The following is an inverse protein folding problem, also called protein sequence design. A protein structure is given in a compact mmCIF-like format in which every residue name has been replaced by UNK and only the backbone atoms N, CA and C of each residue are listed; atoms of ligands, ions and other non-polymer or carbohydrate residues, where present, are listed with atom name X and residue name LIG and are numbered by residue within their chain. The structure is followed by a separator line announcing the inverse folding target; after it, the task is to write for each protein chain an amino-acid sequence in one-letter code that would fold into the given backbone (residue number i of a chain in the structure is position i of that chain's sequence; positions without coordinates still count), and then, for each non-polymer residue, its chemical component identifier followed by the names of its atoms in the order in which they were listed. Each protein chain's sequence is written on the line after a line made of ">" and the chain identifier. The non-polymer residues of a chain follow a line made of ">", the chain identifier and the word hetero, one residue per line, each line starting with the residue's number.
data_IF_581983608580
#
_entry.id   IF_581983608580
#
_cell.length_a   1.000
_cell.length_b   1.000
_cell.length_c   1.000
_cell.angle_alpha   90.00
_cell.angle_beta   90.00
_cell.angle_gamma   90.00
#
_symmetry.space_group_name_H-M   'P 1'
#
loop_
_entity.id
_entity.type
_entity.pdbx_description
1 polymer ?
#
# COMPACT_ATOMS: atom_id res chain seq x y z
N UNK A 1 28.02 -21.72 -17.64
CA UNK A 1 27.02 -21.46 -17.57
C UNK A 1 26.89 -21.80 -15.96
N UNK A 2 26.67 -21.12 -15.21
CA UNK A 2 26.28 -21.52 -13.94
C UNK A 2 25.42 -21.62 -13.53
N UNK A 3 25.36 -23.00 -13.23
CA UNK A 3 24.06 -23.65 -12.11
C UNK A 3 23.17 -22.82 -11.37
N UNK A 4 21.85 -22.96 -11.65
CA UNK A 4 21.08 -22.37 -10.81
C UNK A 4 20.58 -22.55 -9.68
N UNK A 5 21.32 -21.99 -8.70
CA UNK A 5 21.05 -22.69 -7.11
C UNK A 5 19.15 -22.32 -7.10
N UNK A 6 18.50 -23.91 -7.13
CA UNK A 6 17.64 -23.88 -6.38
C UNK A 6 17.28 -23.97 -5.19
N UNK A 7 17.11 -23.46 -3.96
CA UNK A 7 16.98 -23.20 -3.08
C UNK A 7 15.12 -23.42 -2.57
N UNK A 8 14.62 -23.65 -1.43
CA UNK A 8 13.35 -23.68 -1.26
C UNK A 8 13.15 -23.14 0.24
N UNK A 9 12.44 -22.10 0.39
CA UNK A 9 11.73 -21.60 1.85
C UNK A 9 10.23 -22.67 2.28
N UNK A 10 10.46 -23.13 3.35
CA UNK A 10 9.31 -23.62 4.38
C UNK A 10 8.38 -22.70 4.89
N UNK A 11 7.32 -22.68 4.28
CA UNK A 11 6.13 -21.68 4.95
C UNK A 11 5.44 -22.47 5.15
N UNK A 12 4.52 -22.60 6.70
CA UNK A 12 3.91 -23.79 7.17
C UNK A 12 4.23 -25.14 6.60
N UNK A 13 2.82 -25.67 5.42
CA UNK A 13 2.88 -27.00 4.96
C UNK A 13 3.52 -26.86 3.63
N UNK A 14 3.49 -26.15 3.02
CA UNK A 14 4.22 -25.82 1.89
C UNK A 14 5.99 -25.43 1.64
N UNK A 15 6.83 -26.24 0.93
CA UNK A 15 7.77 -25.74 0.00
C UNK A 15 8.08 -25.07 -0.78
N UNK A 16 8.12 -23.94 -0.50
CA UNK A 16 8.54 -22.45 -2.15
C UNK A 16 9.76 -22.18 -2.60
N UNK A 17 9.70 -22.80 -4.16
CA UNK A 17 10.73 -22.85 -4.53
C UNK A 17 11.33 -21.12 -4.87
N UNK A 18 12.59 -21.16 -4.69
CA UNK A 18 13.78 -19.73 -4.85
C UNK A 18 14.61 -20.11 -5.57
N UNK A 19 14.55 -19.40 -6.35
CA UNK A 19 15.30 -19.50 -7.89
C UNK A 19 16.35 -18.45 -7.65
N UNK A 20 17.66 -18.35 -7.83
CA UNK A 20 18.52 -17.12 -7.51
C UNK A 20 18.49 -16.44 -6.24
N UNK A 21 18.54 -17.62 -5.42
CA UNK A 21 18.30 -16.55 -3.86
C UNK A 21 19.62 -15.83 -3.74
N UNK A 22 20.51 -15.54 -3.89
CA UNK A 22 21.98 -14.75 -3.78
C UNK A 22 21.80 -13.50 -4.67
N UNK A 23 20.56 -13.46 -5.54
CA UNK A 23 20.49 -12.29 -6.89
C UNK A 23 20.00 -10.80 -5.87
N UNK A 24 21.07 -10.22 -5.67
CA UNK A 24 20.68 -8.88 -5.69
C UNK A 24 19.70 -8.07 -6.22
N UNK A 25 18.66 -7.61 -5.33
CA UNK A 25 17.59 -6.87 -5.64
C UNK A 25 17.53 -5.46 -5.32
N UNK A 26 18.74 -5.14 -4.24
CA UNK A 26 19.30 -3.73 -3.80
C UNK A 26 20.70 -4.13 -3.72
N UNK A 27 21.81 -3.70 -4.88
CA UNK A 27 22.87 -3.82 -5.02
C UNK A 27 23.80 -3.22 -3.72
N UNK A 28 23.63 -1.42 -3.93
CA UNK A 28 23.99 -0.70 -3.06
C UNK A 28 23.79 -1.21 -1.20
N UNK A 29 22.43 -1.80 -1.24
CA UNK A 29 22.71 -2.42 0.43
C UNK A 29 23.07 -3.76 0.44
N UNK A 30 23.49 -4.45 -0.15
CA UNK A 30 23.73 -6.69 -0.59
C UNK A 30 22.30 -6.76 -0.44
N UNK A 31 20.90 -6.45 -0.47
CA UNK A 31 20.20 -7.20 0.18
C UNK A 31 19.50 -8.22 -1.20
N UNK A 32 19.02 -9.61 -1.12
CA UNK A 32 19.20 -10.71 -1.91
C UNK A 32 17.81 -10.82 -2.23
N UNK A 33 17.50 -11.37 -3.41
CA UNK A 33 16.13 -12.16 -3.56
C UNK A 33 15.82 -13.05 -1.98
N UNK A 34 16.41 -13.54 -1.47
CA UNK A 34 16.30 -14.27 -0.38
C UNK A 34 15.99 -13.74 0.89
N UNK A 35 16.66 -12.73 1.16
CA UNK A 35 15.99 -11.85 1.92
C UNK A 35 14.94 -10.97 2.12
N UNK A 36 14.35 -10.36 0.42
CA UNK A 36 12.87 -10.34 0.38
C UNK A 36 12.03 -11.47 0.74
N UNK A 37 12.36 -12.44 0.24
CA UNK A 37 11.81 -13.80 0.73
C UNK A 37 11.48 -13.95 2.40
N UNK A 38 12.18 -13.65 2.65
CA UNK A 38 12.25 -14.18 4.29
C UNK A 38 11.26 -13.03 5.35
N UNK A 39 12.28 -11.77 4.44
CA UNK A 39 11.03 -10.52 5.06
C UNK A 39 9.58 -10.63 4.72
N UNK A 40 9.32 -11.24 3.89
CA UNK A 40 7.97 -11.38 3.54
C UNK A 40 6.87 -12.84 4.09
N UNK A 41 7.80 -13.83 4.19
CA UNK A 41 7.60 -14.87 5.15
C UNK A 41 7.53 -14.18 6.86
N UNK A 42 8.38 -13.66 6.86
CA UNK A 42 8.11 -12.85 9.17
C UNK A 42 6.85 -11.88 8.84
N UNK A 43 6.72 -10.84 7.94
CA UNK A 43 5.70 -10.06 7.98
C UNK A 43 4.42 -10.67 7.59
N UNK A 44 4.43 -11.80 7.10
CA UNK A 44 3.20 -12.34 6.36
C UNK A 44 1.66 -12.51 7.65
N UNK A 45 2.11 -12.09 8.85
CA UNK A 45 1.00 -12.38 9.84
C UNK A 45 0.11 -11.09 10.05
N UNK A 46 1.22 -10.19 10.03
CA UNK A 46 0.32 -8.80 9.83
C UNK A 46 -0.14 -7.86 8.52
N UNK A 47 0.75 -8.33 7.44
CA UNK A 47 0.36 -8.11 6.14
C UNK A 47 -0.76 -8.75 5.43
N UNK A 48 -1.15 -10.09 5.61
CA UNK A 48 -2.00 -10.56 5.08
C UNK A 48 -3.29 -10.41 5.03
N UNK A 49 -3.91 -9.96 6.35
CA UNK A 49 -5.38 -9.07 6.39
C UNK A 49 -5.51 -7.97 5.49
N UNK A 50 -4.50 -7.75 4.93
CA UNK A 50 -4.40 -6.08 4.19
C UNK A 50 -4.47 -6.88 2.37
N UNK A 51 -4.17 -7.93 2.18
CA UNK A 51 -4.12 -8.50 0.92
C UNK A 51 -5.10 -9.27 0.67
N UNK A 52 -5.41 -10.19 1.21
CA UNK A 52 -6.53 -11.34 1.45
C UNK A 52 -7.39 -11.03 0.23
N UNK A 53 -8.04 -11.81 -0.19
CA UNK A 53 -8.97 -11.64 -1.30
C UNK A 53 -9.05 -10.43 -1.97
N UNK A 54 -7.97 -10.27 -2.59
CA UNK A 54 -7.95 -8.83 -3.67
C UNK A 54 -7.32 -8.96 -4.81
N UNK A 55 -7.84 -9.05 -5.80
CA UNK A 55 -6.74 -8.91 -7.07
C UNK A 55 -5.59 -7.80 -6.67
N UNK A 56 -3.90 -8.60 -6.81
CA UNK A 56 -3.15 -7.80 -7.00
C UNK A 56 -2.31 -7.54 -8.22
N UNK A 57 -1.76 -6.85 -8.37
CA UNK A 57 -0.82 -6.27 -9.48
C UNK A 57 0.64 -5.92 -8.61
N UNK A 58 1.40 -6.87 -9.42
CA UNK A 58 2.80 -7.31 -8.87
C UNK A 58 3.87 -6.10 -9.50
N UNK A 59 4.58 -5.32 -8.71
CA UNK A 59 5.55 -4.36 -9.12
C UNK A 59 6.67 -5.19 -9.27
N UNK A 60 7.13 -5.76 -10.56
CA UNK A 60 8.42 -6.69 -10.49
C UNK A 60 9.83 -5.89 -10.93
N UNK A 61 10.60 -5.83 -10.66
CA UNK A 61 12.08 -5.92 -10.66
C UNK A 61 13.20 -7.22 -10.70
N UNK A 62 13.11 -7.69 -12.31
CA UNK A 62 13.66 -8.87 -12.38
C UNK A 62 15.24 -8.56 -12.61
N UNK A 63 15.76 -7.73 -12.37
CA UNK A 63 17.43 -7.14 -12.64
C UNK A 63 17.58 -6.18 -11.25
N UNK A 64 16.78 -6.30 -10.59
CA UNK A 64 17.31 -5.05 -9.14
C UNK A 64 16.13 -3.75 -9.26
N UNK A 65 16.16 -3.12 -8.00
CA UNK A 65 15.27 -2.13 -8.09
C UNK A 65 16.21 -0.92 -8.66
N UNK A 66 16.99 -1.18 -9.25
CA UNK A 66 18.02 -0.38 -10.33
C UNK A 66 17.95 -0.48 -11.87
N UNK A 67 17.32 -1.37 -12.06
CA UNK A 67 17.18 -2.10 -13.22
C UNK A 67 15.36 -1.54 -13.62
N UNK A 68 14.84 -2.23 -14.89
CA UNK A 68 13.49 -2.02 -15.75
C UNK A 68 12.37 -2.73 -14.52
N UNK A 69 11.71 -2.21 -14.29
CA UNK A 69 10.40 -2.69 -13.90
C UNK A 69 9.13 -2.21 -14.82
N UNK A 70 8.07 -3.28 -14.21
CA UNK A 70 7.15 -3.39 -15.14
C UNK A 70 5.86 -4.00 -13.75
N UNK A 71 4.79 -3.87 -13.92
CA UNK A 71 3.34 -3.81 -13.67
C UNK A 71 2.97 -4.86 -14.17
N UNK A 72 3.00 -6.13 -13.54
CA UNK A 72 2.43 -7.71 -14.36
C UNK A 72 1.13 -7.40 -13.28
N UNK A 73 0.26 -7.91 -14.02
CA UNK A 73 -1.21 -8.01 -13.67
C UNK A 73 -2.40 -9.14 -13.96
N UNK A 74 -1.34 -9.84 -15.06
CA UNK A 74 -2.14 -11.25 -15.84
C UNK A 74 -1.36 -12.58 -15.07
N UNK A 75 -1.65 -13.46 -14.34
CA UNK A 75 -0.61 -14.63 -13.99
C UNK A 75 -0.66 -15.41 -15.09
N UNK A 76 1.06 -15.45 -15.05
CA UNK A 76 1.63 -16.49 -16.56
C UNK A 76 1.07 -18.08 -16.16
N UNK A 77 1.28 -19.23 -17.15
CA UNK A 77 0.90 -20.40 -16.96
C UNK A 77 1.70 -20.69 -15.92
N UNK A 78 3.23 -20.62 -15.49
CA UNK A 78 4.04 -20.86 -14.71
C UNK A 78 3.81 -20.78 -13.43
N UNK A 79 2.71 -20.08 -12.95
CA UNK A 79 2.38 -19.55 -11.80
C UNK A 79 2.32 -20.97 -11.29
N UNK A 80 2.44 -21.67 -9.75
CA UNK A 80 1.62 -22.81 -8.95
C UNK A 80 -0.18 -22.69 -9.28
N UNK A 81 -0.67 -23.87 -9.44
CA UNK A 81 -2.10 -23.80 -8.93
C UNK A 81 -2.38 -23.86 -8.48
N UNK A 82 -2.13 -24.05 -7.01
CA UNK A 82 -1.89 -23.12 -5.48
C UNK A 82 -2.14 -22.07 -5.38
N UNK A 83 -1.80 -20.89 -5.79
CA UNK A 83 -1.87 -19.90 -5.88
C UNK A 83 -2.98 -19.55 -6.17
N UNK A 84 -4.18 -18.53 -5.61
CA UNK A 84 -5.53 -18.76 -6.09
C UNK A 84 -5.74 -17.40 -7.30
N UNK A 85 -6.75 -17.77 -8.21
CA UNK A 85 -6.66 -16.47 -8.98
C UNK A 85 -8.23 -15.89 -8.91
N UNK A 86 -8.14 -14.57 -9.86
CA UNK A 86 -9.00 -14.40 -10.17
C UNK A 86 -9.66 -13.48 -11.61
N UNK A 87 -11.05 -13.91 -11.95
CA UNK A 87 -10.90 -13.36 -13.70
C UNK A 87 -11.58 -11.79 -13.25
N UNK A 88 -10.60 -10.90 -13.79
CA UNK A 88 -10.97 -9.85 -13.71
C UNK A 88 -11.71 -8.82 -15.19
N UNK A 89 -12.87 -8.44 -14.94
CA UNK A 89 -13.18 -8.46 -16.58
C UNK A 89 -12.58 -6.74 -17.10
N UNK A 90 -12.31 -6.81 -18.42
CA UNK A 90 -11.35 -5.65 -19.15
C UNK A 90 -12.23 -5.33 -20.42
N UNK A 91 -11.81 -4.20 -21.05
CA UNK A 91 -12.61 -4.18 -22.52
C UNK A 91 -12.08 -5.20 -23.27
N UNK A 92 -12.59 -5.61 -23.87
CA UNK A 92 -12.44 -6.97 -25.00
C UNK A 92 -11.66 -7.95 -24.31
N UNK A 93 -12.32 -8.47 -22.83
CA UNK A 93 -11.88 -9.67 -22.29
C UNK A 93 -11.88 -9.90 -20.95
N UNK A 94 -10.90 -10.50 -20.47
CA UNK A 94 -10.63 -10.20 -18.94
C UNK A 94 -9.13 -10.37 -18.90
N UNK A 95 -8.59 -10.52 -17.36
CA UNK A 95 -7.23 -10.56 -17.17
C UNK A 95 -7.44 -11.37 -15.64
N UNK A 96 -6.09 -12.76 -15.31
CA UNK A 96 -6.18 -13.37 -14.35
C UNK A 96 -5.24 -12.75 -13.75
N UNK A 97 -5.90 -11.95 -12.34
CA UNK A 97 -4.80 -11.69 -11.66
C UNK A 97 -4.43 -12.61 -10.21
N UNK A 98 -3.43 -12.67 -9.91
CA UNK A 98 -3.19 -13.32 -8.30
C UNK A 98 -3.97 -12.52 -7.34
N UNK A 99 -4.46 -13.35 -6.44
CA UNK A 99 -5.04 -13.35 -4.88
C UNK A 99 -3.83 -13.90 -4.21
N UNK A 100 -3.47 -13.03 -3.08
CA UNK A 100 -2.17 -13.29 -2.15
C UNK A 100 -3.04 -13.39 -0.68
N UNK A 101 -3.59 -14.88 -0.31
CA UNK A 101 -4.10 -15.15 0.60
C UNK A 101 -3.46 -16.01 1.49
N UNK A 102 -2.32 -16.38 1.76
CA UNK A 102 -1.68 -17.15 2.47
C UNK A 102 -0.04 -16.49 2.06
N UNK A 103 0.77 -17.25 3.05
CA UNK A 103 2.38 -16.52 3.12
C UNK A 103 3.26 -16.93 2.15
N UNK A 104 3.04 -18.48 2.16
CA UNK A 104 3.68 -19.44 0.81
C UNK A 104 3.21 -18.31 -0.90
N UNK A 105 2.04 -18.00 -1.34
CA UNK A 105 1.92 -16.84 -1.85
C UNK A 105 2.97 -15.75 -1.86
N UNK A 106 2.51 -14.95 -0.85
CA UNK A 106 3.79 -13.74 -0.63
C UNK A 106 4.76 -14.01 -1.16
N UNK A 107 5.59 -15.11 -0.36
CA UNK A 107 6.81 -15.69 -0.56
C UNK A 107 7.35 -15.82 -1.97
N UNK A 108 6.35 -16.89 -2.82
CA UNK A 108 6.46 -17.20 -4.22
C UNK A 108 6.28 -15.61 -5.20
N UNK A 109 5.57 -14.38 -4.44
CA UNK A 109 5.86 -13.55 -5.51
C UNK A 109 7.05 -12.40 -5.01
N UNK A 110 7.79 -13.24 -3.96
CA UNK A 110 9.00 -12.53 -3.71
C UNK A 110 10.11 -12.95 -4.91
N UNK A 111 9.65 -14.57 -4.75
CA UNK A 111 10.68 -15.40 -5.66
C UNK A 111 10.22 -14.71 -7.23
N UNK A 112 9.57 -14.16 -7.70
CA UNK A 112 9.18 -13.80 -8.77
C UNK A 112 9.67 -12.29 -8.89
N UNK A 113 10.70 -12.32 -8.26
CA UNK A 113 11.17 -10.70 -8.17
C UNK A 113 10.09 -9.31 -7.89
N UNK A 114 8.77 -9.25 -7.37
CA UNK A 114 8.01 -9.00 -6.70
C UNK A 114 8.07 -7.99 -5.50
N UNK A 115 8.88 -6.58 -5.49
CA UNK A 115 9.70 -6.19 -4.87
C UNK A 115 7.91 -5.08 -4.15
N UNK A 116 7.62 -5.17 -4.74
CA UNK A 116 6.04 -4.19 -4.38
C UNK A 116 4.68 -4.47 -4.49
N UNK A 117 4.13 -5.69 -3.62
CA UNK A 117 2.55 -6.13 -4.10
C UNK A 117 1.83 -4.64 -3.94
N UNK A 118 0.79 -4.26 -5.22
CA UNK A 118 -0.10 -3.56 -5.36
C UNK A 118 -1.48 -4.36 -5.40
N UNK A 119 -2.74 -4.34 -3.90
CA UNK A 119 -3.61 -4.91 -3.86
C UNK A 119 -4.66 -3.85 -4.34
N UNK A 120 -5.75 -4.49 -4.89
CA UNK A 120 -7.27 -3.30 -5.24
C UNK A 120 -7.52 -3.03 -3.86
N UNK A 121 -8.64 -2.22 -4.05
CA UNK A 121 -9.25 -1.63 -3.29
C UNK A 121 -10.53 -2.33 -3.13
N UNK A 122 -11.19 -3.51 -3.67
CA UNK A 122 -11.95 -3.61 -3.42
C UNK A 122 -12.00 -5.72 -3.16
N UNK A 123 -12.45 -6.43 -3.29
CA UNK A 123 -12.09 -7.98 -2.82
C UNK A 123 -12.86 -8.82 -4.41
N UNK A 124 -11.91 -9.70 -4.48
CA UNK A 124 -12.44 -10.68 -5.91
C UNK A 124 -14.03 -10.67 -5.52
N UNK A 125 -14.56 -11.02 -4.54
CA UNK A 125 -16.07 -11.56 -4.49
C UNK A 125 -17.28 -10.34 -4.64
N UNK A 126 -16.66 -9.33 -4.84
CA UNK A 126 -17.20 -7.89 -5.65
C UNK A 126 -16.06 -6.69 -5.90
N UNK A 127 -16.40 -7.50 -7.30
CA UNK A 127 -14.55 -5.95 -7.50
C UNK A 127 -14.95 -4.71 -7.56
N UNK A 128 -16.44 -4.37 -7.59
CA UNK A 128 -17.31 -2.84 -7.85
C UNK A 128 -17.06 -2.11 -6.19
N UNK A 129 -16.78 -3.59 -5.21
CA UNK A 129 -17.79 -2.87 -3.89
C UNK A 129 -16.56 -2.72 -3.14
N UNK A 130 -15.44 -1.06 -3.30
CA UNK A 130 -14.84 -1.03 -2.19
C UNK A 130 -14.68 -1.28 -0.91
N UNK A 131 -13.57 -1.56 -0.36
CA UNK A 131 -13.93 -2.49 1.29
C UNK A 131 -13.15 -1.10 2.34
N UNK A 132 -12.55 -0.08 1.10
CA UNK A 132 -11.10 0.83 1.57
C UNK A 132 -11.07 2.38 0.76
N UNK A 133 -11.06 3.26 1.48
CA UNK A 133 -10.51 4.38 0.88
C UNK A 133 -9.27 4.81 1.26
N UNK A 134 -8.31 5.34 0.65
CA UNK A 134 -6.91 5.69 0.66
C UNK A 134 -7.01 7.68 -0.14
N UNK A 135 -6.36 8.01 1.02
CA UNK A 135 -5.69 9.59 0.71
C UNK A 135 -4.25 9.46 0.58
N UNK A 136 -3.77 9.62 -0.53
CA UNK A 136 -2.46 9.59 0.17
C UNK A 136 -1.58 11.25 -0.62
N UNK A 137 -1.21 11.49 0.71
CA UNK A 137 -0.67 12.54 1.06
C UNK A 137 0.72 13.13 0.17
N UNK A 138 1.01 13.65 -1.28
CA UNK A 138 1.65 13.59 -1.42
C UNK A 138 2.75 15.28 -1.42
N UNK A 139 3.86 15.10 -0.64
CA UNK A 139 4.68 16.47 -0.63
C UNK A 139 4.82 16.84 -2.25
N UNK A 140 5.21 18.71 -1.77
CA UNK A 140 5.76 19.27 -2.91
C UNK A 140 7.45 19.01 -3.45
N UNK A 141 7.91 18.59 -4.19
CA UNK A 141 9.24 18.71 -4.12
C UNK A 141 10.00 20.11 -3.60
N UNK A 142 9.53 20.79 -3.67
CA UNK A 142 10.57 22.33 -2.53
C UNK A 142 10.30 22.34 -1.51
N UNK A 143 9.59 21.55 -0.82
CA UNK A 143 8.84 21.77 0.62
C UNK A 143 10.18 21.67 1.71
N UNK A 144 10.55 23.11 2.20
CA UNK A 144 11.57 23.14 2.87
C UNK A 144 11.49 22.88 4.42
N UNK A 145 10.03 22.70 4.55
CA UNK A 145 10.02 22.30 6.20
C UNK A 145 10.25 20.27 6.43
N UNK A 146 10.70 19.58 5.13
CA UNK A 146 10.48 18.43 5.07
C UNK A 146 9.49 17.84 5.61
N UNK A 147 8.97 16.91 6.27
CA UNK A 147 8.23 15.68 6.70
C UNK A 147 7.14 16.41 7.42
N UNK A 148 7.53 17.74 8.42
CA UNK A 148 6.06 18.38 8.80
C UNK A 148 5.17 18.48 8.66
N UNK A 149 5.05 19.22 7.25
CA UNK A 149 3.77 19.11 6.41
C UNK A 149 2.88 18.37 6.18
N UNK A 150 3.67 16.76 5.88
CA UNK A 150 2.88 16.05 5.73
C UNK A 150 2.38 15.23 6.93
N UNK A 151 3.08 15.19 8.06
CA UNK A 151 2.40 14.76 9.42
C UNK A 151 1.21 15.95 9.62
N UNK A 152 1.56 17.14 9.74
CA UNK A 152 0.64 18.27 10.03
C UNK A 152 -0.72 18.01 9.26
N UNK A 153 -0.49 17.54 7.77
CA UNK A 153 -1.72 17.22 6.90
C UNK A 153 -2.43 15.83 7.44
N UNK A 154 -1.91 15.06 7.35
CA UNK A 154 -2.42 13.55 8.10
C UNK A 154 -3.31 13.93 9.16
N UNK A 155 -3.01 14.99 10.45
CA UNK A 155 -3.34 15.00 11.27
C UNK A 155 -4.80 15.83 11.05
N UNK A 156 -4.68 16.92 10.84
CA UNK A 156 -6.17 17.95 10.02
C UNK A 156 -6.95 16.73 9.18
N UNK A 157 -6.44 15.81 8.04
CA UNK A 157 -7.30 14.96 7.57
C UNK A 157 -7.90 14.25 8.59
N UNK A 158 -7.12 13.13 9.61
CA UNK A 158 -7.64 12.79 10.28
C UNK A 158 -8.81 12.81 11.17
N UNK A 159 -8.24 14.36 11.80
CA UNK A 159 -9.43 14.98 12.87
C UNK A 159 -10.65 15.21 11.64
N UNK A 160 -10.83 15.32 10.19
CA UNK A 160 -12.08 15.73 9.57
C UNK A 160 -12.78 14.46 9.41
N UNK A 161 -11.94 13.57 8.76
CA UNK A 161 -12.37 12.32 8.47
C UNK A 161 -13.24 11.21 10.06
N UNK A 162 -12.41 11.91 11.15
CA UNK A 162 -12.97 11.51 12.70
C UNK A 162 -14.23 12.58 13.18
N UNK A 163 -14.27 13.88 12.34
CA UNK A 163 -15.54 14.67 12.80
C UNK A 163 -16.86 13.74 11.56
N UNK A 164 -16.62 13.48 10.89
CA UNK A 164 -17.20 13.13 10.13
C UNK A 164 -17.64 11.29 10.26
N UNK A 165 -17.36 11.20 11.17
CA UNK A 165 -17.33 9.72 12.08
C UNK A 165 -16.67 8.65 11.37
N UNK A 166 -15.62 8.32 10.59
CA UNK A 166 -15.17 7.39 10.36
C UNK A 166 -13.77 7.41 11.14
N UNK A 167 -13.27 6.42 10.70
CA UNK A 167 -12.11 5.65 11.98
C UNK A 167 -10.76 5.23 10.50
N UNK A 168 -9.78 6.51 10.63
CA UNK A 168 -8.78 6.61 9.76
C UNK A 168 -7.61 5.59 10.43
N UNK A 169 -6.64 5.05 9.61
CA UNK A 169 -5.41 4.69 10.23
C UNK A 169 -4.33 5.43 8.91
N UNK A 170 -3.29 5.55 9.79
CA UNK A 170 -2.28 6.14 8.86
C UNK A 170 -0.73 5.13 9.12
N UNK A 171 -0.08 5.69 7.53
CA UNK A 171 0.79 4.48 7.57
C UNK A 171 1.94 5.82 6.33
N UNK A 172 3.14 5.61 6.27
CA UNK A 172 4.20 5.67 5.96
C UNK A 172 3.95 5.02 4.06
N UNK A 173 4.59 5.78 3.34
CA UNK A 173 3.89 5.18 2.02
C UNK A 173 5.77 4.63 2.10
N UNK A 174 6.77 4.36 2.28
CA UNK A 174 7.99 4.22 2.44
C UNK A 174 8.69 4.87 1.25
N UNK A 175 7.85 5.50 0.49
CA UNK A 175 8.21 6.89 -0.34
C UNK A 175 9.01 8.39 -0.05
N UNK A 176 7.69 9.10 0.21
CA UNK A 176 7.68 10.44 0.38
C UNK A 176 6.55 11.20 1.10
N UNK A 177 5.50 10.54 1.08
CA UNK A 177 4.58 10.71 1.74
C UNK A 177 3.73 9.89 2.87
N UNK A 178 2.64 9.99 3.63
CA UNK A 178 1.67 9.19 4.19
C UNK A 178 0.68 9.26 3.41
N UNK A 179 0.40 7.93 3.62
CA UNK A 179 -1.37 7.80 3.35
C UNK A 179 -2.20 7.06 4.66
N UNK A 180 -3.18 8.42 4.38
CA UNK A 180 -4.41 7.25 4.95
C UNK A 180 -5.72 6.58 4.86
N UNK A 181 -5.90 5.65 5.24
CA UNK A 181 -6.48 4.32 5.70
C UNK A 181 -8.28 4.58 5.92
N UNK A 182 -9.58 3.87 5.33
CA UNK A 182 -10.23 4.48 5.88
C UNK A 182 -11.10 3.37 5.52
N UNK A 183 -11.20 1.98 6.68
CA UNK A 183 -12.04 0.91 5.87
C UNK A 183 -14.03 1.10 6.02
N UNK A 184 -14.20 0.27 4.86
CA UNK A 184 -15.57 0.74 4.40
C UNK A 184 -16.65 -0.92 4.23
N UNK A 185 -17.46 -0.73 4.80
CA UNK A 185 -18.94 -1.62 4.29
C UNK A 185 -18.75 -2.15 3.52
N UNK A 186 -18.46 -1.94 2.07
CA UNK A 186 -18.68 -2.29 0.98
C UNK A 186 -20.12 -2.39 0.43
N UNK A 187 -20.66 -1.21 0.73
CA UNK A 187 -22.31 -0.98 0.23
C UNK A 187 -22.34 0.38 -0.71
N UNK A 188 -20.95 0.51 -0.98
CA UNK A 188 -20.74 1.58 -1.62
C UNK A 188 -19.98 1.30 -2.87
N UNK A 189 -20.08 2.19 -3.84
CA UNK A 189 -19.19 1.64 -5.52
C UNK A 189 -18.51 2.14 -5.05
N UNK A 190 -17.47 2.48 -6.24
CA UNK A 190 -16.34 2.89 -6.19
C UNK A 190 -16.58 4.33 -6.49
N UNK A 191 -17.09 4.79 -7.94
CA UNK A 191 -17.50 6.22 -8.00
C UNK A 191 -18.40 6.93 -7.18
N UNK A 192 -18.75 6.47 -5.98
CA UNK A 192 -19.51 6.91 -4.74
C UNK A 192 -18.60 7.46 -4.38
N UNK A 193 -17.92 5.93 -3.71
CA UNK A 193 -16.46 6.51 -2.80
C UNK A 193 -15.42 6.82 -2.73
N UNK A 194 -15.25 6.98 -4.59
CA UNK A 194 -14.10 8.58 -4.96
C UNK A 194 -14.81 9.71 -4.78
N UNK A 195 -16.11 9.57 -5.05
CA UNK A 195 -16.38 11.67 -5.42
C UNK A 195 -16.34 11.83 -3.50
N UNK A 196 -16.87 11.04 -2.69
CA UNK A 196 -16.83 11.51 -1.18
C UNK A 196 -15.45 11.79 -1.04
N UNK A 197 -14.25 10.66 -1.44
CA UNK A 197 -12.81 11.09 -1.10
C UNK A 197 -12.74 12.64 -1.07
N UNK A 198 -12.93 12.95 -3.00
CA UNK A 198 -12.89 13.85 -3.66
C UNK A 198 -13.17 15.24 -2.55
N UNK A 199 -14.54 15.18 -2.50
CA UNK A 199 -15.22 16.01 -1.28
C UNK A 199 -14.80 16.32 -0.16
N UNK A 200 -14.27 15.34 0.67
CA UNK A 200 -13.50 15.26 1.86
C UNK A 200 -11.80 16.49 1.69
N UNK A 201 -11.21 16.06 0.50
CA UNK A 201 -10.11 16.25 0.03
C UNK A 201 -10.85 18.26 -0.09
N UNK A 202 -11.12 18.41 -1.07
CA UNK A 202 -11.96 19.50 -1.42
C UNK A 202 -12.13 20.66 -0.26
N UNK A 203 -12.58 20.02 0.69
CA UNK A 203 -13.14 20.84 2.09
C UNK A 203 -11.85 20.81 3.10
N UNK A 204 -11.05 20.16 2.83
CA UNK A 204 -9.77 20.05 4.16
C UNK A 204 -8.62 21.17 3.69
N UNK A 205 -8.34 21.30 1.63
CA UNK A 205 -7.67 22.05 1.09
C UNK A 205 -8.55 23.37 0.72
N UNK A 206 -9.72 23.73 0.96
CA UNK A 206 -10.38 24.99 1.33
C UNK A 206 -9.79 25.68 2.62
N UNK A 207 -10.57 24.95 3.89
CA UNK A 207 -9.89 25.13 5.12
C UNK A 207 -8.43 25.59 5.12
N UNK A 208 -7.44 25.08 4.34
CA UNK A 208 -5.86 25.19 4.35
C UNK A 208 -5.72 25.67 2.92
N UNK A 209 -5.89 26.67 1.99
CA UNK A 209 -5.53 27.16 0.65
C UNK A 209 -4.14 27.75 0.27
N UNK A 210 -3.37 27.90 1.50
CA UNK A 210 -1.85 28.10 2.15
C UNK A 210 -0.99 27.10 1.97
N UNK A 211 -1.62 25.92 2.23
CA UNK A 211 -0.91 24.94 2.39
C UNK A 211 -1.07 23.26 1.57
N UNK A 212 -2.72 23.35 1.22
CA UNK A 212 -3.10 22.16 0.89
C UNK A 212 -3.83 22.60 -0.77
N UNK A 213 -3.77 21.73 -1.38
CA UNK A 213 -4.43 21.26 -2.69
C UNK A 213 -5.13 20.29 -3.27
N UNK A 214 -5.92 19.88 -4.21
CA UNK A 214 -6.12 18.90 -4.99
C UNK A 214 -5.88 18.90 -6.21
N UNK A 215 -5.32 20.08 -6.72
CA UNK A 215 -4.56 20.52 -7.83
C UNK A 215 -4.00 19.33 -8.39
N UNK A 216 -4.19 18.37 -9.32
CA UNK A 216 -3.37 17.10 -9.40
C UNK A 216 -2.12 17.95 -10.54
N UNK A 217 -1.73 18.37 -11.07
CA UNK A 217 -0.34 19.27 -11.78
C UNK A 217 0.18 19.94 -11.10
N UNK A 218 1.65 19.33 -11.26
CA UNK A 218 2.86 19.58 -10.01
C UNK A 218 2.74 21.33 -10.26
N UNK A 219 3.11 21.65 -11.72
CA UNK A 219 3.21 23.15 -11.92
C UNK A 219 2.11 24.14 -11.48
N UNK A 220 0.99 23.33 -11.17
CA UNK A 220 -0.10 24.33 -10.51
C UNK A 220 0.10 24.17 -9.12
N UNK A 221 0.26 23.05 -8.18
CA UNK A 221 0.67 23.05 -7.17
C UNK A 221 0.99 24.38 -6.10
N UNK A 222 1.86 24.73 -6.62
CA UNK A 222 2.36 26.02 -6.10
C UNK A 222 3.22 26.20 -5.01
N UNK A 223 3.72 24.60 -4.67
CA UNK A 223 4.54 24.54 -3.41
C UNK A 223 3.66 23.59 -1.97
N UNK A 224 2.62 23.81 -2.40
CA UNK A 224 1.48 23.01 -1.78
C UNK A 224 1.47 21.69 -1.94
N UNK A 225 0.91 20.96 -0.26
CA UNK A 225 0.80 19.55 -0.60
C UNK A 225 -0.37 18.92 -1.05
N UNK A 226 -0.04 18.22 -1.80
CA UNK A 226 -1.50 17.53 -3.18
C UNK A 226 -2.27 16.35 -2.18
N UNK A 227 -3.01 16.32 -2.27
CA UNK A 227 -4.44 15.53 -1.36
C UNK A 227 -4.76 14.50 -2.94
N UNK A 228 -4.21 14.00 -3.00
CA UNK A 228 -4.26 12.89 -3.91
C UNK A 228 -5.19 11.39 -3.47
N UNK A 229 -6.59 11.20 -4.31
CA UNK A 229 -7.47 10.95 -4.35
C UNK A 229 -8.10 9.97 -5.10
N UNK A 230 -6.99 10.01 -6.23
CA UNK A 230 -7.19 9.27 -7.44
C UNK A 230 -7.29 7.90 -7.12
N UNK A 231 -6.58 7.38 -6.23
CA UNK A 231 -6.63 5.69 -6.08
C UNK A 231 -7.74 5.01 -6.15
N UNK A 232 -8.55 6.22 -5.63
CA UNK A 232 -9.80 5.26 -5.49
C UNK A 232 -11.03 5.17 -6.39
N UNK A 233 -10.52 5.23 -7.74
CA UNK A 233 -11.33 4.90 -8.81
C UNK A 233 -11.18 3.33 -8.92
N UNK A 234 -12.20 2.50 -9.66
CA UNK A 234 -11.94 1.32 -10.24
C UNK A 234 -11.15 0.70 -11.06
N UNK A 235 -10.24 -0.19 -10.52
CA UNK A 235 -9.11 -1.20 -10.78
C UNK A 235 -7.26 -0.48 -10.19
N UNK A 236 -7.79 0.66 -9.66
CA UNK A 236 -7.02 1.30 -9.19
C UNK A 236 -6.52 0.56 -7.86
N UNK A 237 -4.73 1.14 -7.53
CA UNK A 237 -4.05 -0.07 -6.47
C UNK A 237 -3.54 1.27 -5.52
N UNK A 238 -3.30 0.76 -4.36
CA UNK A 238 -2.16 1.55 -3.45
C UNK A 238 -1.16 0.71 -3.03
N UNK A 239 -0.15 0.82 -2.55
CA UNK A 239 1.00 -0.27 -1.97
C UNK A 239 0.54 -0.53 -0.73
N UNK A 240 0.68 -2.26 -0.77
CA UNK A 240 0.00 -2.64 0.44
C UNK A 240 0.78 -2.41 1.61
N UNK A 241 -0.04 -2.14 2.78
CA UNK A 241 0.66 -2.33 4.02
C UNK A 241 1.53 -3.10 4.26
N UNK A 242 2.77 -2.93 4.70
CA UNK A 242 3.83 -3.98 5.36
C UNK A 242 4.92 -3.68 3.88
N UNK A 243 4.48 -3.35 2.65
CA UNK A 243 5.22 -3.81 1.35
C UNK A 243 6.77 -3.14 1.55
N UNK A 244 7.69 -4.00 0.81
CA UNK A 244 9.06 -3.19 0.84
C UNK A 244 8.92 -2.43 -0.97
N UNK A 245 9.58 -0.96 -0.86
CA UNK A 245 9.58 -0.26 -2.17
C UNK A 245 10.32 -0.56 -2.54
N UNK A 246 10.51 -0.30 -3.71
CA UNK A 246 11.69 0.07 -4.97
C UNK A 246 12.56 1.44 -4.52
N UNK A 247 13.36 1.57 -3.44
CA UNK A 247 13.96 2.73 -3.24
C UNK A 247 15.52 2.39 -2.63
N UNK A 248 16.43 3.36 -2.45
CA UNK A 248 17.43 2.99 -1.90
C UNK A 248 17.23 2.53 -0.40
N UNK A 249 18.04 1.61 0.41
CA UNK A 249 17.84 1.06 1.55
C UNK A 249 16.58 0.01 1.85
N UNK A 250 15.65 -0.25 0.75
CA UNK A 250 14.48 -1.05 0.70
C UNK A 250 13.17 -0.83 1.52
N UNK A 251 12.85 0.35 1.62
CA UNK A 251 11.84 0.68 3.10
C UNK A 251 10.78 1.11 2.91
N UNK A 252 10.28 0.57 3.73
CA UNK A 252 8.44 -0.28 4.22
C UNK A 252 7.84 0.97 4.23
N UNK A 253 6.85 0.34 3.39
CA UNK A 253 5.39 1.08 3.81
C UNK A 253 4.64 0.86 4.65
N UNK A 254 4.93 1.50 6.05
CA UNK A 254 4.94 1.32 7.32
C UNK A 254 3.72 1.43 8.33
N UNK A 255 2.59 0.74 8.59
CA UNK A 255 1.67 1.56 9.54
C UNK A 255 2.05 2.06 10.83
N UNK A 256 1.14 3.07 11.60
CA UNK A 256 1.62 3.86 12.28
C UNK A 256 0.68 3.61 13.39
N UNK A 257 1.24 3.92 14.55
CA UNK A 257 -0.19 4.38 15.66
C UNK A 257 0.04 5.71 15.40
N UNK A 258 -1.63 7.16 15.99
CA UNK A 258 -1.02 8.01 15.56
C UNK A 258 -0.78 9.59 16.24
N UNK A 259 0.00 9.21 17.53
CA UNK A 259 1.20 9.09 18.31
C UNK A 259 2.04 9.65 17.40
N UNK A 260 2.79 8.58 17.25
CA UNK A 260 4.02 8.50 16.36
C UNK A 260 4.23 9.72 15.40
N UNK A 261 3.08 10.50 14.48
CA UNK A 261 3.31 11.86 13.86
C UNK A 261 3.46 12.49 14.99
N UNK A 262 3.68 12.80 16.60
CA UNK A 262 4.31 13.42 17.41
C UNK A 262 6.13 13.74 17.30
N UNK A 263 6.13 12.78 16.91
CA UNK A 263 8.01 12.61 16.87
C UNK A 263 8.45 13.25 15.63
N UNK A 264 9.32 14.20 15.75
CA UNK A 264 10.13 14.94 14.46
C UNK A 264 10.50 14.68 13.84
N UNK A 265 11.24 13.38 14.40
CA UNK A 265 12.52 12.36 13.57
C UNK A 265 11.56 11.61 12.86
N UNK A 266 10.17 11.47 12.60
CA UNK A 266 8.91 10.46 11.84
C UNK A 266 9.19 10.85 10.54
N UNK A 267 9.86 9.88 9.86
CA UNK A 267 10.46 10.30 8.66
C UNK A 267 9.50 9.13 7.24
N UNK A 268 9.48 9.56 6.45
CA UNK A 268 8.47 8.64 5.42
C UNK A 268 9.34 7.26 5.05
N UNK A 269 11.04 7.25 5.34
CA UNK A 269 11.30 5.85 5.02
C UNK A 269 12.19 5.27 6.51
N UNK A 270 11.44 5.73 7.47
CA UNK A 270 12.43 5.52 8.45
C UNK A 270 12.49 4.04 9.14
N UNK A 271 11.70 3.13 8.33
CA UNK A 271 11.70 1.47 8.40
C UNK A 271 11.78 1.00 7.19
N UNK A 272 13.28 0.05 7.38
CA UNK A 272 13.38 -0.64 5.89
C UNK A 272 13.47 -2.12 6.52
N UNK A 273 13.41 -2.84 5.04
CA UNK A 273 13.33 -4.28 5.45
C UNK A 273 13.74 -4.98 6.46
N UNK A 274 14.99 -4.14 6.96
CA UNK A 274 15.93 -5.36 7.84
C UNK A 274 15.26 -4.29 9.10
N UNK A 275 15.20 -3.19 9.74
CA UNK A 275 14.47 -3.00 10.92
C UNK A 275 12.88 -3.64 11.23
N UNK A 276 11.86 -3.12 10.23
CA UNK A 276 10.43 -3.22 10.79
C UNK A 276 10.24 -4.76 11.28
N UNK A 277 10.73 -5.89 11.11
CA UNK A 277 10.59 -6.82 11.93
C UNK A 277 10.73 -6.81 13.44
N UNK A 278 11.87 -6.67 13.69
CA UNK A 278 12.49 -5.54 15.42
C UNK A 278 11.49 -5.09 15.77
N UNK A 279 10.69 -3.87 15.40
CA UNK A 279 9.40 -3.00 15.53
C UNK A 279 8.40 -3.42 16.16
N UNK A 280 8.02 -4.46 14.93
CA UNK A 280 7.03 -5.70 14.67
C UNK A 280 6.96 -6.41 16.43
N UNK A 281 8.05 -6.81 16.10
CA UNK A 281 8.31 -7.66 17.47
C UNK A 281 8.39 -7.31 19.06
N UNK A 282 8.77 -5.74 18.97
CA UNK A 282 8.84 -5.18 20.41
C UNK A 282 7.63 -4.17 20.55
N UNK A 283 6.75 -3.60 19.35
CA UNK A 283 6.10 -2.81 19.52
C UNK A 283 4.50 -3.21 19.45
N UNK A 284 4.08 -4.32 18.57
CA UNK A 284 3.03 -4.92 18.29
C UNK A 284 2.97 -4.56 16.67
N UNK A 285 1.62 -4.94 16.04
CA UNK A 285 1.00 -4.42 14.71
C UNK A 285 -0.16 -3.38 15.63
N UNK A 286 0.60 -2.08 14.71
CA UNK A 286 -0.43 -1.03 15.08
C UNK A 286 -1.60 -0.68 14.21
N UNK A 287 -2.19 -1.75 13.43
CA UNK A 287 -2.96 -1.50 12.74
C UNK A 287 -3.67 -3.12 13.45
N UNK A 288 -3.59 -4.09 14.26
CA UNK A 288 -3.95 -5.17 15.18
C UNK A 288 -6.02 -4.70 15.31
N UNK A 289 -6.44 -5.68 14.78
CA UNK A 289 -7.70 -5.19 14.60
C UNK A 289 -9.12 -4.03 14.24
N UNK A 290 -7.65 -3.53 13.24
CA UNK A 290 -8.61 -2.69 12.00
C UNK A 290 -9.60 -2.82 11.75
N UNK A 291 -9.45 -4.18 11.06
CA UNK A 291 -10.86 -4.61 10.00
C UNK A 291 -12.13 -4.42 10.85
N UNK A 292 -12.33 -3.91 12.60
CA UNK A 292 -13.20 -3.53 13.35
C UNK A 292 -13.61 -2.56 12.99
N UNK A 293 -12.93 -1.60 12.48
CA UNK A 293 -13.52 -0.30 12.41
C UNK A 293 -14.28 0.38 10.81
N UNK A 294 -14.36 -0.66 10.33
CA UNK A 294 -15.24 -0.62 8.99
C UNK A 294 -16.63 0.51 9.47
N UNK A 295 -16.62 1.62 8.12
CA UNK A 295 -17.81 2.30 8.56
C UNK A 295 -18.68 2.53 7.39
N UNK A 296 -20.00 2.42 6.96
CA UNK A 296 -20.96 3.08 6.31
C UNK A 296 -20.57 4.67 5.79
N UNK A 297 -20.50 4.91 4.29
CA UNK A 297 -20.13 6.08 4.00
C UNK A 297 -21.78 6.84 3.92
N UNK A 298 -22.70 6.50 4.25
CA UNK A 298 -24.05 7.33 3.69
C UNK A 298 -24.15 8.53 4.90
N UNK A 299 -23.89 7.89 6.70
CA UNK A 299 -23.67 8.79 8.04
C UNK A 299 -22.88 9.98 7.56
N UNK A 300 -21.17 9.54 7.02
CA UNK A 300 -20.13 10.26 6.77
C UNK A 300 -20.85 11.47 6.04
N UNK A 301 -21.14 11.14 4.45
CA UNK A 301 -21.72 11.77 3.33
C UNK A 301 -22.99 12.97 4.16
N UNK A 302 -23.94 12.81 4.79
CA UNK A 302 -24.84 13.76 5.49
C UNK A 302 -24.26 14.47 6.23
N UNK A 303 -22.96 14.47 7.31
CA UNK A 303 -22.00 15.00 7.71
C UNK A 303 -21.66 15.88 6.97
N UNK A 304 -21.09 15.44 5.69
CA UNK A 304 -20.13 16.41 5.05
C UNK A 304 -21.18 17.54 4.65
N UNK A 305 -22.34 16.81 3.84
CA UNK A 305 -23.22 17.65 3.08
C UNK A 305 -23.73 18.98 4.07
N UNK A 306 -23.58 18.65 5.89
CA UNK A 306 -23.18 19.96 6.60
C UNK A 306 -22.23 20.53 6.80
N UNK A 307 -21.22 20.39 6.19
CA UNK A 307 -20.41 21.55 6.18
C UNK A 307 -20.13 22.45 5.34
#
# INVERSE_FOLDING_TARGET
>A
MTAKTKETIGVGTRSVPLSNPDKELFPDDGITKAELADYYRTVARPMLPHLKDRPLVMERYPDGFQGKSFFHKDVPDYFPEWIRTVQVPKEGGSVTMAVCDDAATLVYLANQACITPHPWLSRADCLDCPDRLVFDLDPSEHDGDGFETVRWSARQLGDLLTELGLRPAVMTTGSRGLHLLVLLDRRTDFDTARHFARRVADVLAARHSDRLTTEPRKNKRRGRLYLDTQRNAYAQTSVAPYAVRARPHAPVATPLEWNELDDPGLGPRQWTLRTLPERLEKDGDPWKGLSRCRRSLTAAEQRLDAL
#
